data_IF_940929357710
#
_entry.id   IF_940929357710
#
_cell.length_a   1.000
_cell.length_b   1.000
_cell.length_c   1.000
_cell.angle_alpha   90.00
_cell.angle_beta   90.00
_cell.angle_gamma   90.00
#
_symmetry.space_group_name_H-M   'P 1'
#
loop_
_entity.id
_entity.type
_entity.pdbx_description
1 polymer ?
#
# COMPACT_ATOMS: atom_id res chain seq x y z
N UNK A 1 -7.50 -22.98 3.07
CA UNK A 1 -6.41 -21.95 4.54
C UNK A 1 -7.03 -23.26 5.51
N UNK A 2 -5.97 -23.92 6.50
CA UNK A 2 -6.28 -24.50 7.46
C UNK A 2 -6.88 -23.63 8.66
N UNK A 3 -7.67 -24.04 9.29
CA UNK A 3 -8.76 -23.28 10.06
C UNK A 3 -7.97 -22.80 11.09
N UNK A 4 -6.14 -23.34 11.52
CA UNK A 4 -5.73 -22.05 12.76
C UNK A 4 -4.65 -21.18 12.13
N UNK A 5 -4.23 -21.88 10.43
CA UNK A 5 -3.76 -20.70 9.84
C UNK A 5 -4.73 -19.00 9.75
N UNK A 6 -5.74 -19.54 9.21
CA UNK A 6 -7.01 -18.62 9.50
C UNK A 6 -7.35 -17.37 10.19
N UNK A 7 -7.06 -18.23 11.42
CA UNK A 7 -7.50 -17.65 12.62
C UNK A 7 -5.87 -16.77 13.26
N UNK A 8 -4.88 -17.38 13.25
CA UNK A 8 -3.91 -16.70 13.21
C UNK A 8 -3.95 -15.58 12.55
N UNK A 9 -3.96 -15.57 10.99
CA UNK A 9 -3.85 -14.48 10.35
C UNK A 9 -5.28 -13.48 10.54
N UNK A 10 -6.12 -13.49 11.05
CA UNK A 10 -7.29 -12.55 11.61
C UNK A 10 -6.21 -11.78 12.53
N UNK A 11 -6.27 -12.63 13.78
CA UNK A 11 -5.44 -11.82 15.12
C UNK A 11 -4.15 -11.17 14.91
N UNK A 12 -3.30 -11.54 13.89
CA UNK A 12 -2.76 -10.54 13.60
C UNK A 12 -2.63 -9.27 12.83
N UNK A 13 -3.73 -9.32 11.88
CA UNK A 13 -4.17 -8.30 10.96
C UNK A 13 -4.98 -7.38 11.96
N UNK A 14 -5.72 -8.27 12.98
CA UNK A 14 -6.72 -7.07 14.02
C UNK A 14 -5.19 -6.46 14.66
N UNK A 15 -4.09 -7.16 15.70
CA UNK A 15 -3.03 -6.14 15.67
C UNK A 15 -2.48 -5.25 15.42
N UNK A 16 -2.02 -5.72 13.78
CA UNK A 16 -2.39 -4.64 13.32
C UNK A 16 -2.47 -3.14 13.04
N UNK A 17 -3.92 -3.58 12.49
CA UNK A 17 -4.91 -2.38 12.69
C UNK A 17 -4.77 -1.97 13.71
N UNK A 18 -4.86 -2.01 14.91
CA UNK A 18 -4.51 -1.72 16.24
C UNK A 18 -3.62 -0.50 16.55
N UNK A 19 -2.47 -1.03 16.19
CA UNK A 19 -1.27 -0.48 16.31
C UNK A 19 -1.39 0.49 14.97
N UNK A 20 -1.44 0.56 13.70
CA UNK A 20 -1.81 1.46 13.08
C UNK A 20 -2.51 2.83 13.45
N UNK A 21 -4.02 2.65 13.81
CA UNK A 21 -4.83 3.40 14.30
C UNK A 21 -3.84 4.26 15.50
N UNK A 22 -3.54 3.55 16.21
CA UNK A 22 -2.51 4.40 17.71
C UNK A 22 -1.94 4.88 16.97
N UNK A 23 -0.96 4.90 16.03
CA UNK A 23 -0.07 5.60 15.13
C UNK A 23 -0.82 6.30 14.17
N UNK A 24 -1.82 7.07 14.15
CA UNK A 24 -2.75 7.98 13.44
C UNK A 24 -3.02 8.17 12.51
N UNK A 25 -2.92 6.91 11.78
CA UNK A 25 -3.52 6.39 10.69
C UNK A 25 -4.70 6.42 10.28
N UNK A 26 -5.40 6.29 9.01
CA UNK A 26 -7.17 5.50 8.81
C UNK A 26 -6.69 4.30 8.92
N UNK A 27 -6.69 3.25 9.92
CA UNK A 27 -6.58 1.79 9.26
C UNK A 27 -7.63 1.02 9.23
N UNK A 28 -7.71 0.05 8.38
CA UNK A 28 -9.61 -0.53 8.54
C UNK A 28 -8.73 -1.69 7.83
N UNK A 29 -9.21 -2.87 8.54
CA UNK A 29 -8.85 -4.42 8.80
C UNK A 29 -10.21 -4.71 7.88
N UNK A 30 -9.76 -5.37 6.55
CA UNK A 30 -10.79 -5.99 5.94
C UNK A 30 -10.70 -7.49 5.58
N UNK A 31 -11.54 -7.81 5.27
CA UNK A 31 -12.20 -9.10 5.48
C UNK A 31 -11.29 -10.21 4.26
N UNK A 32 -11.44 -9.88 3.04
CA UNK A 32 -11.31 -10.64 2.28
C UNK A 32 -10.60 -9.63 1.12
N UNK A 33 -10.39 -10.22 -0.42
CA UNK A 33 -9.72 -9.59 -1.91
C UNK A 33 -11.57 -8.81 -2.21
N UNK A 34 -12.22 -9.32 -2.02
CA UNK A 34 -13.66 -8.41 -2.65
C UNK A 34 -14.10 -7.31 -1.82
N UNK A 35 -13.92 -7.42 0.06
CA UNK A 35 -14.40 -6.21 0.03
C UNK A 35 -13.10 -5.18 0.11
N UNK A 36 -11.87 -5.93 0.08
CA UNK A 36 -10.36 -4.48 -0.60
C UNK A 36 -11.14 -3.58 -1.79
N UNK A 37 -11.28 -4.64 -2.88
CA UNK A 37 -11.91 -3.98 -4.17
C UNK A 37 -12.71 -2.92 -3.94
N UNK A 38 -14.09 -3.33 -3.02
CA UNK A 38 -15.09 -2.63 -3.17
C UNK A 38 -14.95 -1.41 -1.91
N UNK A 39 -14.15 -1.60 -1.33
CA UNK A 39 -13.62 0.05 -0.74
C UNK A 39 -12.52 0.83 -1.44
N UNK A 40 -11.36 0.12 -1.89
CA UNK A 40 -11.09 1.13 -2.76
C UNK A 40 -12.03 1.76 -4.11
N UNK A 41 -12.94 1.04 -4.53
CA UNK A 41 -13.68 1.85 -5.61
C UNK A 41 -14.61 2.63 -5.15
N UNK A 42 -15.38 2.28 -3.93
CA UNK A 42 -16.18 2.90 -3.16
C UNK A 42 -15.83 4.42 -2.77
N UNK A 43 -14.30 4.38 -1.73
CA UNK A 43 -13.62 5.74 -1.14
C UNK A 43 -13.34 6.80 -1.89
N UNK A 44 -13.01 6.19 -3.63
CA UNK A 44 -12.21 7.50 -4.24
C UNK A 44 -13.04 7.96 -4.71
N UNK A 45 -13.65 9.02 -4.78
CA UNK A 45 -14.50 9.88 -5.59
C UNK A 45 -14.74 9.63 -7.17
N UNK A 46 -15.77 9.89 -8.23
CA UNK A 46 -15.76 10.11 -9.14
C UNK A 46 -14.99 10.99 -9.51
N UNK A 47 -14.60 11.52 -10.67
CA UNK A 47 -13.90 12.57 -11.09
C UNK A 47 -12.59 12.50 -10.68
N UNK A 48 -12.12 12.30 -9.50
CA UNK A 48 -10.84 12.80 -9.29
C UNK A 48 -9.82 11.62 -10.07
N UNK A 49 -8.34 12.01 -9.99
CA UNK A 49 -7.18 11.65 -10.39
C UNK A 49 -6.74 10.86 -9.57
N UNK A 50 -6.13 9.37 -10.24
CA UNK A 50 -5.54 8.76 -9.12
C UNK A 50 -4.37 8.08 -10.18
N UNK A 51 -3.66 7.58 -9.48
CA UNK A 51 -2.55 6.71 -9.75
C UNK A 51 -2.59 5.63 -9.02
N UNK A 52 -2.23 4.15 -9.79
CA UNK A 52 -2.37 2.84 -9.36
C UNK A 52 -0.86 2.59 -9.35
N UNK A 53 -0.09 2.10 -8.37
CA UNK A 53 1.27 1.51 -8.18
C UNK A 53 1.09 -0.21 -9.18
N UNK A 54 1.99 -0.58 -10.05
CA UNK A 54 2.51 -1.55 -10.37
C UNK A 54 2.86 -2.60 -10.75
N UNK A 55 2.63 -2.81 -8.92
CA UNK A 55 3.25 -4.26 -8.58
C UNK A 55 2.22 -5.91 -9.04
N UNK A 56 2.75 -6.42 -9.49
CA UNK A 56 1.83 -7.92 -10.03
C UNK A 56 0.49 -8.17 -9.20
N UNK A 57 0.30 -8.02 -8.02
CA UNK A 57 -0.61 -8.35 -6.74
C UNK A 57 -1.36 -6.94 -7.15
N UNK A 58 -1.26 -5.79 -6.84
CA UNK A 58 -2.45 -4.53 -7.81
C UNK A 58 -2.98 -4.79 -8.88
N UNK A 59 -1.92 -5.08 -9.80
CA UNK A 59 -2.62 -5.44 -11.26
C UNK A 59 -3.63 -6.62 -11.26
N UNK A 60 -2.99 -7.89 -10.36
CA UNK A 60 -4.61 -8.45 -10.28
C UNK A 60 -5.65 -8.59 -9.25
N UNK A 61 -5.48 -7.14 -8.96
CA UNK A 61 -6.66 -6.74 -8.50
C UNK A 61 -7.89 -6.06 -9.84
N UNK A 62 -7.38 -6.26 -10.49
CA UNK A 62 -8.31 -5.75 -11.86
C UNK A 62 -8.85 -4.05 -11.87
N UNK A 63 -8.41 -3.30 -11.08
CA UNK A 63 -8.93 -1.67 -10.33
C UNK A 63 -8.56 -0.75 -11.63
N UNK A 64 -8.06 -1.34 -12.74
CA UNK A 64 -8.03 -0.05 -13.94
C UNK A 64 -9.76 0.27 -14.58
N UNK A 65 -9.97 -0.81 -14.91
CA UNK A 65 -11.50 -0.90 -15.61
C UNK A 65 -12.60 -0.47 -14.68
N UNK A 66 -12.84 -0.86 -13.60
CA UNK A 66 -13.90 -0.41 -12.89
C UNK A 66 -13.38 1.16 -12.27
N UNK A 67 -12.33 1.28 -12.24
CA UNK A 67 -12.05 3.24 -11.92
C UNK A 67 -12.29 3.68 -12.66
N UNK A 68 -11.88 3.53 -13.75
CA UNK A 68 -12.06 4.11 -15.08
C UNK A 68 -13.43 3.95 -15.54
N UNK A 69 -14.35 3.36 -15.62
CA UNK A 69 -15.41 3.61 -15.66
C UNK A 69 -16.25 3.75 -15.01
N UNK A 70 -15.83 3.86 -13.48
CA UNK A 70 -16.39 5.48 -12.69
C UNK A 70 -16.41 6.49 -12.68
N UNK A 71 -15.17 6.74 -14.00
CA UNK A 71 -15.26 8.20 -14.22
C UNK A 71 -14.11 8.86 -13.60
N UNK A 72 -12.83 8.27 -12.79
CA UNK A 72 -11.64 8.75 -12.36
C UNK A 72 -10.53 8.72 -13.73
N UNK A 73 -9.65 10.13 -13.49
CA UNK A 73 -9.01 10.02 -14.52
C UNK A 73 -7.22 9.13 -14.14
N UNK A 74 -7.10 7.91 -14.55
CA UNK A 74 -5.78 7.51 -14.22
C UNK A 74 -4.64 7.80 -14.92
N UNK A 75 -3.38 7.62 -14.36
CA UNK A 75 -2.69 8.80 -14.76
C UNK A 75 -1.79 7.28 -14.60
N UNK A 76 -0.73 7.43 -16.23
CA UNK A 76 0.26 6.57 -15.80
C UNK A 76 1.81 7.48 -15.33
N UNK A 77 2.07 6.89 -14.33
CA UNK A 77 3.36 7.30 -13.93
C UNK A 77 4.73 6.94 -14.40
N UNK A 78 4.86 6.08 -14.86
CA UNK A 78 5.63 6.04 -16.17
C UNK A 78 5.84 7.11 -17.44
N UNK A 79 4.86 7.65 -17.94
CA UNK A 79 4.86 8.37 -19.32
C UNK A 79 4.25 10.14 -18.96
N UNK A 80 3.45 9.56 -17.48
CA UNK A 80 2.77 11.10 -17.26
C UNK A 80 3.81 11.82 -15.55
N UNK A 81 4.44 12.82 -16.00
CA UNK A 81 5.05 13.10 -14.62
C UNK A 81 4.00 13.97 -13.73
N UNK A 82 2.99 14.57 -14.75
CA UNK A 82 1.75 15.23 -13.37
C UNK A 82 1.01 13.68 -12.39
N UNK A 83 1.66 12.62 -12.88
CA UNK A 83 1.20 11.66 -11.95
C UNK A 83 1.07 11.92 -10.42
N UNK A 84 2.77 12.58 -9.91
CA UNK A 84 2.75 12.82 -8.42
C UNK A 84 1.95 13.74 -8.09
N UNK A 85 1.01 14.00 -9.01
CA UNK A 85 0.40 15.33 -8.19
C UNK A 85 -1.55 14.93 -8.53
N UNK A 86 -1.83 13.50 -8.99
CA UNK A 86 -2.98 12.72 -8.51
C UNK A 86 -3.10 13.17 -7.09
N UNK A 87 -4.84 13.13 -7.31
CA UNK A 87 -5.54 13.40 -5.69
C UNK A 87 -5.26 12.25 -4.98
N UNK A 88 -5.42 11.15 -5.74
CA UNK A 88 -5.03 9.76 -4.80
C UNK A 88 -4.17 8.78 -4.92
N UNK A 89 -3.46 8.24 -4.56
CA UNK A 89 -2.64 7.01 -5.35
C UNK A 89 -2.60 5.32 -4.36
N UNK A 90 -3.18 4.42 -5.19
CA UNK A 90 -3.06 3.35 -4.91
C UNK A 90 -1.60 2.26 -4.38
N UNK A 91 -1.48 2.14 -3.77
CA UNK A 91 -0.70 1.75 -3.09
C UNK A 91 -0.17 0.20 -2.81
N UNK A 92 1.01 -1.01 -2.81
CA UNK A 92 0.98 -1.82 -2.01
C UNK A 92 2.47 -1.06 -0.87
N UNK A 93 2.40 -1.64 0.21
CA UNK A 93 3.22 -1.19 1.25
C UNK A 93 3.70 -2.38 1.35
N UNK A 94 5.19 -2.41 1.22
CA UNK A 94 6.47 -3.33 1.13
C UNK A 94 6.39 -3.74 2.74
N UNK A 95 6.75 -2.97 3.72
CA UNK A 95 6.57 -3.40 4.72
C UNK A 95 6.29 -2.74 6.11
N UNK A 96 5.45 -3.40 7.24
CA UNK A 96 5.22 -2.36 8.34
C UNK A 96 5.92 -2.86 9.38
N UNK A 97 6.78 -2.06 10.44
CA UNK A 97 7.82 -2.27 11.77
C UNK A 97 6.69 -2.90 12.66
N UNK A 98 7.21 -3.17 13.49
CA UNK A 98 6.34 -3.38 15.03
C UNK A 98 5.87 -1.75 15.86
N UNK A 99 6.64 -0.55 14.91
CA UNK A 99 6.45 0.32 15.53
C UNK A 99 5.63 1.34 14.95
N UNK A 100 4.99 0.38 13.30
CA UNK A 100 3.47 0.33 13.02
C UNK A 100 4.22 1.50 11.94
N UNK A 101 5.52 1.83 11.19
CA UNK A 101 6.02 2.22 10.24
C UNK A 101 5.61 2.03 8.88
N UNK A 102 5.49 2.69 7.60
CA UNK A 102 4.95 2.08 6.79
C UNK A 102 6.44 2.36 5.83
N UNK A 103 6.60 1.05 4.98
CA UNK A 103 7.88 1.14 4.14
C UNK A 103 7.24 1.00 3.05
N UNK A 104 7.80 2.13 1.45
CA UNK A 104 7.63 1.76 0.15
C UNK A 104 8.91 2.01 -0.43
N UNK A 105 9.02 1.14 -1.30
CA UNK A 105 10.11 0.59 -1.87
C UNK A 105 9.72 1.24 -3.44
N UNK A 106 10.64 1.33 -4.14
CA UNK A 106 10.57 2.05 -5.56
C UNK A 106 10.54 3.25 -5.97
N UNK A 107 10.75 3.98 -7.05
CA UNK A 107 11.24 5.24 -6.80
C UNK A 107 10.09 6.05 -7.23
N UNK A 108 8.76 5.70 -7.90
CA UNK A 108 7.68 6.64 -7.38
C UNK A 108 7.32 5.91 -6.20
N UNK A 109 6.74 4.69 -5.60
CA UNK A 109 5.46 4.92 -4.42
C UNK A 109 7.04 5.45 -3.41
N UNK A 110 8.18 5.44 -3.52
CA UNK A 110 8.73 6.33 -2.36
C UNK A 110 8.56 7.83 -2.20
N UNK A 111 8.53 7.80 -3.02
CA UNK A 111 8.66 9.70 -3.52
C UNK A 111 7.11 9.90 -3.37
N UNK A 112 5.84 9.31 -4.13
CA UNK A 112 4.81 10.01 -3.71
C UNK A 112 3.87 9.03 -2.60
N UNK A 113 4.23 8.73 -1.89
CA UNK A 113 4.15 8.55 -0.34
C UNK A 113 4.33 9.33 0.68
N UNK A 114 5.57 10.41 0.48
CA UNK A 114 6.11 11.42 1.16
C UNK A 114 5.28 12.79 0.15
N UNK A 115 5.37 13.11 -0.98
CA UNK A 115 5.68 14.16 -1.49
C UNK A 115 4.13 14.21 -2.50
N UNK A 116 3.79 13.07 -2.84
CA UNK A 116 2.77 12.60 -4.25
C UNK A 116 1.56 12.98 -3.48
N UNK A 117 0.57 12.08 -3.87
CA UNK A 117 -1.33 12.06 -3.91
C UNK A 117 -1.53 12.92 -2.43
N UNK A 118 -2.70 13.38 -2.78
CA UNK A 118 -2.89 14.06 -1.62
C UNK A 118 -4.10 12.83 -0.69
N UNK A 119 -4.26 11.92 -1.10
CA UNK A 119 -4.59 10.57 -0.43
C UNK A 119 -4.04 9.25 -0.82
N UNK A 120 -3.67 8.30 0.07
CA UNK A 120 -2.98 6.82 -0.03
C UNK A 120 -3.30 6.21 0.62
N UNK A 121 -4.08 5.06 -0.35
CA UNK A 121 -4.77 3.55 0.23
C UNK A 121 -3.32 2.85 0.28
N UNK A 122 -2.81 2.68 0.83
CA UNK A 122 -1.48 1.89 1.50
C UNK A 122 -2.33 0.10 1.72
N UNK A 123 -2.20 -0.77 1.10
CA UNK A 123 -2.52 -1.94 1.22
C UNK A 123 -1.48 -2.79 1.61
N UNK A 124 -1.93 -3.90 2.78
CA UNK A 124 -0.71 -4.50 3.70
C UNK A 124 -1.31 -5.75 4.01
N UNK A 125 -0.84 -7.17 3.21
CA UNK A 125 -1.06 -8.11 3.88
C UNK A 125 0.29 -8.34 5.19
N UNK A 126 -0.42 -9.92 6.09
CA UNK A 126 0.09 -9.85 7.03
C UNK A 126 1.37 -10.68 7.01
N UNK A 127 1.95 -11.06 5.98
CA UNK A 127 3.52 -11.29 5.48
C UNK A 127 4.43 -9.92 5.37
N UNK A 128 4.10 -8.71 5.24
CA UNK A 128 4.75 -7.27 5.04
C UNK A 128 5.11 -7.36 6.12
N UNK A 129 5.05 -7.63 7.83
CA UNK A 129 5.42 -7.30 8.91
C UNK A 129 6.78 -7.61 9.44
N UNK A 130 7.32 -6.64 10.06
CA UNK A 130 8.88 -7.08 10.30
C UNK A 130 8.70 -6.01 11.15
N UNK A 131 10.22 -7.06 12.33
CA UNK A 131 10.33 -6.26 13.68
C UNK A 131 10.49 -4.67 13.43
N UNK A 132 11.35 -4.10 12.65
CA UNK A 132 12.09 -2.94 12.60
C UNK A 132 12.66 -2.58 11.22
N UNK A 133 12.94 -1.00 10.54
CA UNK A 133 13.67 -1.03 10.00
C UNK A 133 15.05 -1.63 10.14
N UNK A 134 16.08 -2.26 10.48
CA UNK A 134 17.36 -3.08 10.22
C UNK A 134 16.50 -4.67 9.51
N UNK A 135 15.11 -5.00 9.62
CA UNK A 135 14.69 -6.24 9.53
C UNK A 135 14.47 -5.78 8.04
N UNK A 136 13.87 -4.61 7.77
CA UNK A 136 13.20 -4.47 6.11
C UNK A 136 14.23 -4.49 5.64
N UNK A 137 15.38 -3.53 5.94
CA UNK A 137 17.03 -3.20 5.06
C UNK A 137 17.33 -4.39 4.79
N UNK A 138 17.17 -5.42 5.49
CA UNK A 138 18.03 -7.03 5.24
C UNK A 138 17.26 -7.67 3.98
N UNK A 139 15.92 -7.52 4.01
CA UNK A 139 14.58 -8.09 3.53
C UNK A 139 14.76 -7.72 2.01
N UNK A 140 14.86 -5.89 1.63
CA UNK A 140 14.77 -5.25 0.54
C UNK A 140 15.65 -5.81 -0.47
N UNK A 141 16.50 -6.13 -0.87
CA UNK A 141 17.15 -7.12 -1.80
C UNK A 141 16.82 -7.91 -2.37
N UNK A 142 16.06 -9.05 -1.95
CA UNK A 142 15.02 -10.02 -1.93
C UNK A 142 14.03 -9.58 -2.60
N UNK A 143 13.27 -8.65 -1.90
CA UNK A 143 11.56 -7.79 -2.44
C UNK A 143 12.39 -7.33 -4.13
N UNK A 144 13.50 -6.22 -3.60
CA UNK A 144 14.00 -5.73 -5.68
C UNK A 144 13.74 -7.03 -6.56
N UNK A 145 14.85 -7.76 -5.80
CA UNK A 145 14.99 -9.18 -6.91
C UNK A 145 13.43 -9.39 -8.00
N UNK A 146 12.93 -9.71 -6.86
CA UNK A 146 11.71 -10.57 -7.24
C UNK A 146 10.89 -9.59 -8.45
N UNK A 147 11.11 -8.37 -7.98
CA UNK A 147 9.92 -6.78 -8.87
C UNK A 147 11.30 -6.63 -10.52
N UNK A 148 12.49 -7.20 -10.36
CA UNK A 148 13.54 -7.01 -11.60
C UNK A 148 13.80 -5.19 -11.21
N UNK A 149 13.39 -5.06 -10.49
CA UNK A 149 14.13 -3.23 -9.86
C UNK A 149 15.54 -3.84 -10.63
N UNK A 150 16.43 -4.32 -10.37
CA UNK A 150 17.91 -4.47 -9.96
C UNK A 150 18.09 -3.77 -10.99
N UNK A 151 18.20 -3.11 -12.06
CA UNK A 151 18.35 -2.39 -13.37
C UNK A 151 18.19 -0.85 -13.37
N UNK A 152 17.01 -0.67 -12.06
CA UNK A 152 17.19 0.78 -11.52
C UNK A 152 18.64 1.02 -10.08
N UNK A 153 19.30 1.78 -10.64
CA UNK A 153 20.96 2.07 -9.47
C UNK A 153 19.70 2.77 -8.25
N UNK A 154 19.25 3.21 -8.18
CA UNK A 154 18.49 4.12 -7.33
C UNK A 154 17.59 3.30 -6.40
N UNK A 155 17.55 2.07 -5.38
CA UNK A 155 16.75 1.85 -4.39
C UNK A 155 16.77 2.86 -3.56
N UNK A 156 15.62 3.89 -3.51
CA UNK A 156 15.32 4.99 -2.61
C UNK A 156 13.74 4.09 -1.96
N UNK A 157 13.86 4.22 -0.93
CA UNK A 157 12.79 3.75 -0.11
C UNK A 157 12.15 4.86 0.56
N UNK A 158 10.63 5.15 1.05
CA UNK A 158 9.75 6.16 1.68
C UNK A 158 9.65 5.51 2.95
N UNK A 159 9.72 6.13 4.22
CA UNK A 159 9.61 5.50 5.48
C UNK A 159 8.18 6.59 6.22
N UNK A 160 7.03 6.40 6.40
CA UNK A 160 6.10 6.91 7.33
C UNK A 160 5.98 6.15 8.19
N UNK A 161 6.50 7.31 9.29
CA UNK A 161 6.76 7.13 11.04
C UNK A 161 5.14 6.94 11.88
N UNK A 162 4.40 7.79 11.17
CA UNK A 162 2.68 7.85 11.76
C UNK A 162 2.05 8.69 10.91
N UNK A 163 0.61 8.75 11.15
CA UNK A 163 -0.37 9.12 10.29
C UNK A 163 -0.56 10.51 10.84
N UNK A 164 -0.12 10.94 12.12
CA UNK A 164 -0.21 11.92 12.49
C UNK A 164 0.25 13.49 12.17
N UNK A 165 1.31 13.83 11.61
CA UNK A 165 1.99 14.75 9.99
C UNK A 165 1.17 14.99 9.28
N UNK A 166 0.36 13.86 8.74
CA UNK A 166 -0.82 14.24 7.35
C UNK A 166 -1.62 13.76 7.71
N UNK A 167 -2.69 14.39 8.65
CA UNK A 167 -4.08 13.88 9.48
C UNK A 167 -5.25 13.31 7.78
N UNK A 168 -5.79 12.35 7.66
CA UNK A 168 -6.48 11.56 6.55
C UNK A 168 -5.49 11.23 5.40
N UNK A 169 -3.62 11.39 5.52
CA UNK A 169 -3.23 11.39 4.50
C UNK A 169 -3.51 9.52 3.44
N UNK A 170 -3.33 9.08 4.85
CA UNK A 170 -2.73 7.62 4.41
C UNK A 170 -4.06 6.88 5.20
N UNK A 171 -4.77 6.14 4.50
CA UNK A 171 -5.79 5.01 4.84
C UNK A 171 -5.11 3.69 4.38
N UNK A 172 -5.17 2.61 5.68
CA UNK A 172 -4.37 1.55 5.69
C UNK A 172 -5.17 0.67 5.34
N UNK A 173 -5.12 -0.28 4.29
CA UNK A 173 -6.07 -1.30 4.01
C UNK A 173 -5.21 -2.58 4.89
N UNK A 174 -5.65 -2.93 5.82
CA UNK A 174 -4.54 -4.67 6.49
C UNK A 174 -5.66 -5.57 5.90
N UNK A 175 -5.19 -6.77 5.49
CA UNK A 175 -5.36 -7.82 4.81
C UNK A 175 -5.03 -8.97 5.75
N UNK A 176 -6.11 -9.79 5.92
CA UNK A 176 -5.26 -10.87 6.62
C UNK A 176 -5.49 -12.32 6.56
N UNK A 177 -4.23 -12.18 4.95
CA UNK A 177 -3.71 -13.11 4.19
C UNK A 177 -2.17 -12.61 3.60
N UNK A 178 -1.43 -13.35 3.18
CA UNK A 178 -0.28 -13.33 2.67
C UNK A 178 -0.71 -12.43 1.03
N UNK A 179 -0.27 -11.52 1.16
CA UNK A 179 -0.79 -10.37 -0.34
C UNK A 179 0.99 -9.84 -1.16
N UNK A 180 0.67 -10.19 -2.16
CA UNK A 180 2.22 -9.78 -2.96
C UNK A 180 3.30 -10.00 -2.52
N UNK A 181 4.60 -9.91 -3.17
CA UNK A 181 5.25 -9.75 -3.61
C UNK A 181 6.21 -9.17 -4.48
#
# INVERSE_FOLDING_TARGET
>A
MDQNLKWFYDLKAKEITKLLLHKEYDAILVKDLNELKNILISKIPSSESLVLDQTPFLNSLELLFPLSKKGCRIYDYKKEQQAILADNFIAECDFITENGELIFLDNFASSASIFGPNKIFAIVGINKFVKNLIEAEKKMPEILEIRNHFNDTNDSFGIIHHGRKFPNKYTVLVVPENIGF
#
